data_IF_965116919394
#
_entry.id   IF_965116919394
#
_cell.length_a   1.000
_cell.length_b   1.000
_cell.length_c   1.000
_cell.angle_alpha   90.00
_cell.angle_beta   90.00
_cell.angle_gamma   90.00
#
_symmetry.space_group_name_H-M   'P 1'
#
loop_
_entity.id
_entity.type
_entity.pdbx_description
1 polymer ?
#
# COMPACT_ATOMS: atom_id res chain seq x y z
N UNK A 1 -20.51 1.29 -16.02
CA UNK A 1 -19.93 1.24 -15.04
C UNK A 1 -18.34 0.36 -15.57
N UNK A 2 -16.78 1.23 -15.12
CA UNK A 2 -16.16 0.38 -15.14
C UNK A 2 -15.58 -0.55 -14.27
N UNK A 3 -15.08 -1.32 -14.67
CA UNK A 3 -14.90 -2.44 -13.61
C UNK A 3 -13.31 -1.99 -12.87
N UNK A 4 -13.61 -2.40 -11.04
CA UNK A 4 -12.43 -1.64 -10.16
C UNK A 4 -11.56 -1.97 -10.59
N UNK A 5 -9.94 -1.65 -10.46
CA UNK A 5 -8.83 -1.80 -10.62
C UNK A 5 -7.95 -1.84 -9.25
N UNK A 6 -6.71 -2.11 -10.04
CA UNK A 6 -5.41 -1.53 -8.51
C UNK A 6 -4.67 -0.67 -9.29
N UNK A 7 -3.79 -0.01 -8.35
CA UNK A 7 -3.13 0.91 -8.48
C UNK A 7 -1.98 0.63 -7.80
N UNK A 8 -0.51 0.65 -8.24
CA UNK A 8 0.47 0.27 -7.90
C UNK A 8 0.98 2.00 -7.73
N UNK A 9 1.27 2.76 -6.88
CA UNK A 9 1.45 4.14 -6.93
C UNK A 9 3.16 3.81 -5.81
N UNK A 10 4.06 4.98 -6.26
CA UNK A 10 5.30 4.58 -5.31
C UNK A 10 5.53 6.12 -5.16
N UNK A 11 6.50 6.53 -4.38
CA UNK A 11 7.81 7.78 -4.44
C UNK A 11 9.37 6.95 -3.68
N UNK A 12 10.04 6.96 -4.16
CA UNK A 12 11.53 6.24 -3.76
C UNK A 12 12.82 6.67 -4.02
N UNK A 13 13.10 7.15 -2.83
CA UNK A 13 15.13 8.10 -3.43
C UNK A 13 16.00 6.73 -4.36
N UNK A 14 16.70 7.07 -5.55
CA UNK A 14 17.10 6.29 -6.08
C UNK A 14 18.15 5.86 -5.67
N UNK A 15 18.93 7.07 -5.03
CA UNK A 15 20.17 6.83 -4.11
C UNK A 15 20.04 7.42 -2.56
N UNK A 16 20.55 6.75 -1.58
CA UNK A 16 20.66 7.30 -0.14
C UNK A 16 21.69 8.41 0.02
N UNK A 17 22.48 8.83 -1.14
CA UNK A 17 23.10 9.95 -0.83
C UNK A 17 22.92 11.06 -1.77
N UNK A 18 21.49 10.67 -2.48
CA UNK A 18 21.24 11.72 -3.30
C UNK A 18 19.74 11.77 -3.34
N UNK A 19 19.00 12.51 -2.36
CA UNK A 19 17.97 12.98 -2.03
C UNK A 19 16.91 14.05 -2.90
N UNK A 20 17.42 14.22 -4.29
CA UNK A 20 16.92 14.85 -5.28
C UNK A 20 16.62 13.90 -6.57
N UNK A 21 17.38 12.65 -6.84
CA UNK A 21 16.86 11.72 -7.70
C UNK A 21 16.01 10.56 -7.29
N UNK A 22 14.56 11.03 -7.65
CA UNK A 22 13.66 10.32 -7.04
C UNK A 22 13.05 9.46 -8.52
N UNK A 23 12.91 8.05 -7.91
CA UNK A 23 11.96 7.18 -8.65
C UNK A 23 10.61 7.06 -8.01
N UNK A 24 9.65 7.49 -9.57
CA UNK A 24 8.55 7.46 -8.98
C UNK A 24 7.11 6.00 -9.95
N UNK A 25 6.51 6.04 -9.26
CA UNK A 25 5.76 4.38 -9.89
C UNK A 25 4.11 4.89 -9.91
N UNK A 26 3.77 4.45 -10.89
CA UNK A 26 2.48 4.86 -11.40
C UNK A 26 1.85 3.38 -12.52
N UNK A 27 1.32 2.55 -11.88
CA UNK A 27 0.67 1.54 -12.77
C UNK A 27 -0.55 1.13 -12.43
N UNK A 28 -1.66 0.86 -13.05
CA UNK A 28 -2.94 0.58 -13.50
C UNK A 28 -2.95 -0.71 -13.50
N UNK A 29 -3.65 -1.67 -13.06
CA UNK A 29 -3.86 -3.02 -12.95
C UNK A 29 -5.72 -3.15 -13.07
N UNK A 30 -5.77 -3.88 -14.33
CA UNK A 30 -7.62 -4.21 -14.78
C UNK A 30 -7.44 -5.04 -15.49
N UNK A 31 -8.61 -6.17 -15.05
CA UNK A 31 -8.67 -7.29 -15.81
C UNK A 31 -10.69 -7.41 -15.84
N UNK A 32 -10.69 -8.21 -16.77
CA UNK A 32 -11.95 -8.91 -16.82
C UNK A 32 -12.15 -9.55 -15.75
N UNK A 33 -10.99 -10.36 -15.06
CA UNK A 33 -11.75 -11.19 -13.73
C UNK A 33 -10.66 -10.42 -13.00
N UNK A 34 -11.22 -9.85 -11.91
CA UNK A 34 -10.51 -8.47 -10.85
C UNK A 34 -9.84 -9.44 -9.69
N UNK A 35 -9.59 -11.00 -9.46
CA UNK A 35 -8.88 -11.02 -8.89
C UNK A 35 -7.10 -11.78 -9.66
N UNK A 36 -7.27 -12.06 -11.47
CA UNK A 36 -5.88 -11.68 -11.57
C UNK A 36 -5.92 -10.32 -12.10
N UNK A 37 -6.19 -9.28 -11.84
CA UNK A 37 -5.74 -7.57 -11.22
C UNK A 37 -5.24 -7.43 -10.57
N UNK A 38 -5.56 -8.24 -9.27
CA UNK A 38 -5.07 -8.15 -8.11
C UNK A 38 -3.44 -8.66 -8.18
N UNK A 39 -3.34 -9.92 -8.62
CA UNK A 39 -2.28 -10.92 -8.71
C UNK A 39 -1.27 -10.22 -9.04
N UNK A 40 -1.46 -9.83 -10.22
CA UNK A 40 -0.96 -8.90 -11.53
C UNK A 40 0.14 -7.53 -10.27
N UNK A 41 -0.84 -7.14 -9.53
CA UNK A 41 -0.44 -5.65 -9.35
C UNK A 41 0.37 -5.78 -8.14
N UNK A 42 -0.15 -7.12 -7.23
CA UNK A 42 1.06 -7.66 -6.06
C UNK A 42 2.39 -8.42 -6.71
N UNK A 43 2.42 -8.97 -7.51
CA UNK A 43 3.47 -9.21 -8.49
C UNK A 43 4.06 -8.58 -9.16
N UNK A 44 3.73 -7.27 -9.20
CA UNK A 44 4.46 -6.19 -9.75
C UNK A 44 5.31 -5.55 -8.07
N UNK A 45 4.49 -5.48 -7.29
CA UNK A 45 4.60 -5.10 -5.86
C UNK A 45 6.13 -5.62 -5.90
N UNK A 46 5.66 -6.97 -5.42
CA UNK A 46 6.98 -7.90 -4.88
C UNK A 46 8.42 -8.05 -5.78
N UNK A 47 8.06 -7.39 -7.16
CA UNK A 47 9.04 -7.49 -8.36
C UNK A 47 10.12 -6.50 -7.58
N UNK A 48 9.39 -5.06 -7.50
CA UNK A 48 9.96 -3.88 -6.87
C UNK A 48 10.52 -3.69 -6.12
N UNK A 49 10.29 -4.57 -4.80
CA UNK A 49 10.70 -5.22 -3.56
C UNK A 49 12.25 -5.96 -3.50
N UNK A 50 12.09 -6.65 -4.25
CA UNK A 50 13.29 -7.50 -4.89
C UNK A 50 14.14 -6.87 -5.80
N UNK A 51 14.25 -5.98 -6.89
CA UNK A 51 14.67 -4.84 -7.02
C UNK A 51 15.44 -4.13 -5.77
N UNK A 52 14.92 -3.88 -5.32
CA UNK A 52 15.56 -2.68 -4.22
C UNK A 52 16.39 -2.86 -3.19
N UNK A 53 16.24 -4.53 -2.91
CA UNK A 53 16.93 -5.70 -1.41
C UNK A 53 17.50 -6.26 -2.52
N UNK A 54 17.87 -6.66 -3.46
CA UNK A 54 18.87 -7.05 -4.70
C UNK A 54 20.19 -5.99 -4.90
N UNK A 55 19.51 -4.40 -4.87
CA UNK A 55 20.72 -3.53 -4.93
C UNK A 55 21.59 -3.03 -3.96
N UNK A 56 20.66 -3.97 -2.31
CA UNK A 56 21.53 -4.07 -1.51
C UNK A 56 22.21 -5.40 -1.16
N UNK A 57 22.43 -6.33 -2.19
CA UNK A 57 23.01 -7.70 -2.04
C UNK A 57 21.90 -8.17 -0.93
N UNK A 58 20.71 -7.95 -0.84
CA UNK A 58 19.38 -8.82 -0.19
C UNK A 58 18.88 -9.89 -0.76
N UNK A 59 18.07 -10.91 -0.69
CA UNK A 59 16.84 -11.51 -0.92
C UNK A 59 16.17 -11.04 -0.06
N UNK A 60 14.84 -11.10 -0.58
CA UNK A 60 13.60 -11.13 -0.03
C UNK A 60 13.25 -12.35 1.17
N UNK A 61 13.02 -11.62 2.61
CA UNK A 61 12.99 -13.42 3.86
C UNK A 61 11.24 -13.05 3.90
N UNK A 62 10.93 -11.59 4.77
CA UNK A 62 9.53 -11.60 5.11
C UNK A 62 9.56 -9.98 5.04
N UNK A 63 8.14 -9.32 5.16
CA UNK A 63 8.11 -7.99 4.92
C UNK A 63 8.60 -7.60 5.97
N UNK A 64 8.39 -7.57 6.93
CA UNK A 64 9.43 -7.03 8.33
C UNK A 64 10.71 -6.75 8.21
N UNK A 65 11.58 -7.49 7.23
CA UNK A 65 12.96 -7.48 6.96
C UNK A 65 12.79 -6.91 5.85
N UNK A 66 11.94 -6.70 4.96
CA UNK A 66 12.01 -5.50 3.79
C UNK A 66 11.79 -4.08 4.38
N UNK A 67 11.08 -4.02 4.95
CA UNK A 67 10.64 -3.20 5.81
C UNK A 67 12.07 -2.02 6.52
N UNK A 68 12.38 -3.32 7.17
CA UNK A 68 13.87 -2.66 7.56
C UNK A 68 14.92 -2.07 7.09
N UNK A 69 15.17 -3.20 6.07
CA UNK A 69 16.29 -3.34 4.87
C UNK A 69 16.03 -2.21 4.02
N UNK A 70 14.90 -1.40 3.56
CA UNK A 70 14.19 -0.47 2.45
C UNK A 70 14.36 0.86 3.02
N UNK A 71 14.31 1.65 4.24
CA UNK A 71 13.93 2.78 5.03
C UNK A 71 14.72 3.56 4.23
N UNK A 72 16.05 3.29 4.10
CA UNK A 72 16.82 4.40 3.42
C UNK A 72 16.33 5.30 2.24
N UNK A 73 15.55 4.14 1.59
CA UNK A 73 14.66 4.17 -0.09
C UNK A 73 13.45 5.28 -0.11
N UNK A 74 13.21 5.09 1.42
CA UNK A 74 11.41 6.00 1.63
C UNK A 74 11.74 7.50 3.14
N UNK A 75 13.29 7.01 3.66
CA UNK A 75 12.94 7.98 4.47
C UNK A 75 14.84 8.58 4.79
N UNK A 76 14.65 10.01 4.16
CA UNK A 76 15.81 10.69 4.60
C UNK A 76 16.40 11.21 6.32
N UNK A 77 15.40 11.00 6.63
CA UNK A 77 15.88 11.94 7.69
C UNK A 77 15.44 13.26 8.30
N UNK A 78 15.40 13.70 6.70
CA UNK A 78 14.57 15.59 6.66
C UNK A 78 13.22 15.74 7.57
N UNK A 79 13.40 16.63 8.21
CA UNK A 79 12.45 17.56 8.50
C UNK A 79 12.32 18.58 8.55
N UNK A 80 10.89 19.33 8.10
CA UNK A 80 10.40 20.99 7.75
C UNK A 80 10.04 21.45 8.62
N UNK A 81 9.97 22.41 8.61
CA UNK A 81 9.33 22.97 9.71
C UNK A 81 8.74 24.12 8.90
N UNK A 82 7.37 23.63 8.65
CA UNK A 82 6.17 24.87 8.43
C UNK A 82 6.41 26.07 8.70
N UNK A 83 6.14 27.45 7.86
CA UNK A 83 6.40 28.58 8.58
C UNK A 83 7.42 29.04 9.87
N UNK A 84 8.67 28.03 9.16
CA UNK A 84 9.85 28.15 10.50
C UNK A 84 8.79 27.79 11.97
N UNK A 85 8.10 26.97 12.11
CA UNK A 85 7.22 27.26 13.50
C UNK A 85 7.79 25.44 13.82
N UNK A 86 8.57 25.39 14.69
CA UNK A 86 8.88 24.13 15.24
C UNK A 86 7.73 23.28 15.73
N UNK A 87 6.72 24.11 16.35
CA UNK A 87 5.29 23.60 16.52
C UNK A 87 4.68 22.64 15.10
N UNK A 88 4.88 22.74 14.26
CA UNK A 88 4.72 22.55 12.51
C UNK A 88 5.73 21.37 12.04
N UNK A 89 6.05 20.90 13.22
CA UNK A 89 7.43 19.65 12.39
C UNK A 89 6.76 18.97 11.63
N UNK A 90 6.83 19.21 9.65
CA UNK A 90 6.33 18.25 8.83
C UNK A 90 7.63 16.56 8.47
N UNK A 91 7.54 15.67 8.38
CA UNK A 91 8.48 15.21 7.72
C UNK A 91 7.94 15.15 6.21
N UNK A 92 9.74 15.49 5.54
CA UNK A 92 10.16 15.53 4.37
C UNK A 92 9.66 14.24 4.00
N UNK A 93 9.20 13.12 4.02
CA UNK A 93 9.39 12.06 3.26
C UNK A 93 7.78 11.32 3.55
N UNK A 94 7.39 12.06 4.24
CA UNK A 94 5.76 11.87 5.02
C UNK A 94 4.86 10.96 3.45
N UNK A 95 5.24 11.03 1.87
CA UNK A 95 4.54 11.07 1.10
C UNK A 95 5.71 9.45 0.07
N UNK A 96 6.54 9.35 0.90
CA UNK A 96 7.35 8.10 -0.03
C UNK A 96 7.07 6.67 0.82
N UNK A 97 7.29 6.11 -0.12
CA UNK A 97 7.07 4.46 -0.12
C UNK A 97 6.30 3.72 -1.48
N UNK A 98 6.11 2.83 -1.37
CA UNK A 98 5.17 2.15 -2.66
C UNK A 98 3.58 1.46 -2.17
N UNK A 99 2.87 1.26 -2.18
CA UNK A 99 1.66 1.57 -2.06
C UNK A 99 0.63 0.65 -3.62
N UNK A 100 -0.02 -0.23 -2.75
CA UNK A 100 -0.98 -0.85 -3.28
C UNK A 100 -2.47 -0.07 -3.30
N UNK A 101 -3.37 -0.12 -3.92
CA UNK A 101 -4.47 0.53 -3.46
C UNK A 101 -5.34 -0.52 -4.57
N UNK A 102 -6.42 -0.40 -3.87
CA UNK A 102 -7.79 -1.11 -4.55
C UNK A 102 -8.97 0.05 -5.34
N UNK A 103 -9.44 0.04 -6.37
CA UNK A 103 -10.28 1.24 -6.83
C UNK A 103 -11.30 0.84 -6.53
N UNK A 104 -12.65 0.52 -6.59
CA UNK A 104 -13.48 0.17 -6.47
C UNK A 104 -14.40 0.73 -8.27
N UNK A 105 -14.42 2.29 -7.87
CA UNK A 105 -14.93 2.58 -9.00
C UNK A 105 -13.84 4.02 -9.70
N UNK A 106 -13.19 3.71 -10.78
CA UNK A 106 -12.34 4.47 -11.39
C UNK A 106 -12.64 5.53 -11.77
N UNK A 107 -14.18 5.36 -12.49
CA UNK A 107 -15.15 6.38 -13.17
C UNK A 107 -14.90 7.46 -12.78
N UNK A 108 -14.84 7.46 -11.21
CA UNK A 108 -15.04 8.42 -10.39
C UNK A 108 -13.64 9.87 -10.40
N UNK A 109 -12.82 9.28 -11.09
CA UNK A 109 -10.96 9.80 -11.29
C UNK A 109 -11.73 11.37 -11.53
N UNK A 110 -11.07 11.85 -10.96
CA UNK A 110 -10.58 13.48 -11.18
C UNK A 110 -9.16 13.95 -11.49
N UNK A 111 -8.80 14.99 -11.72
CA UNK A 111 -7.58 15.17 -12.54
C UNK A 111 -6.88 15.95 -11.75
N UNK A 112 -5.48 16.62 -11.14
CA UNK A 112 -5.06 17.37 -10.52
C UNK A 112 -4.92 18.36 -11.41
N UNK A 113 -4.13 19.77 -11.23
CA UNK A 113 -3.88 20.62 -11.75
C UNK A 113 -2.82 20.61 -12.82
N UNK A 114 -1.81 19.67 -12.46
CA UNK A 114 -0.69 18.89 -13.38
C UNK A 114 -1.08 18.36 -14.01
N UNK A 115 -2.48 18.07 -14.44
CA UNK A 115 -3.40 16.64 -14.92
C UNK A 115 -3.03 15.25 -14.91
N UNK A 116 -2.73 15.04 -13.09
CA UNK A 116 -2.19 13.75 -13.02
C UNK A 116 -3.87 13.04 -12.43
N UNK A 117 -4.08 11.96 -12.71
CA UNK A 117 -5.18 10.95 -12.65
C UNK A 117 -5.38 10.78 -10.77
N UNK A 118 -6.24 11.30 -10.24
CA UNK A 118 -6.30 10.92 -8.84
C UNK A 118 -8.28 10.53 -8.31
N UNK A 119 -7.86 9.24 -7.82
CA UNK A 119 -8.93 8.39 -7.55
C UNK A 119 -9.00 9.00 -5.81
N UNK A 120 -9.98 9.57 -5.51
CA UNK A 120 -10.82 10.12 -4.37
C UNK A 120 -11.22 8.75 -3.80
N UNK A 121 -11.72 7.53 -4.06
CA UNK A 121 -12.18 6.56 -3.33
C UNK A 121 -10.96 5.10 -3.82
N UNK A 122 -9.95 5.44 -3.29
CA UNK A 122 -9.03 4.47 -2.74
C UNK A 122 -8.96 3.47 -1.63
N UNK A 123 -8.07 2.53 -1.48
CA UNK A 123 -8.12 1.71 -0.27
C UNK A 123 -6.65 1.11 -0.48
N UNK A 124 -6.10 1.71 0.31
CA UNK A 124 -4.57 1.07 0.86
C UNK A 124 -4.64 -0.29 1.18
N UNK A 125 -4.79 -1.44 0.67
CA UNK A 125 -3.99 -2.87 0.97
C UNK A 125 -2.84 -3.36 1.00
N UNK A 126 -1.65 -2.66 1.02
CA UNK A 126 -0.46 -2.98 1.00
C UNK A 126 0.64 -2.22 0.88
N UNK A 127 1.35 -2.08 1.71
CA UNK A 127 2.54 -0.76 1.53
C UNK A 127 3.55 -0.93 2.26
N UNK A 128 5.15 -0.33 1.57
CA UNK A 128 6.05 -0.37 2.56
C UNK A 128 6.51 1.17 2.57
N UNK A 129 6.53 2.49 3.67
CA UNK A 129 6.74 3.21 4.12
C UNK A 129 7.32 3.38 4.62
N UNK A 130 7.68 4.71 5.28
CA UNK A 130 8.45 5.77 6.65
C UNK A 130 8.29 5.31 7.89
N UNK A 131 6.44 5.06 7.74
CA UNK A 131 5.53 5.38 9.20
C UNK A 131 4.53 4.28 9.06
N UNK A 132 6.04 2.93 10.25
CA UNK A 132 5.85 1.66 10.58
C UNK A 132 4.62 1.40 11.55
N UNK A 133 3.68 2.36 11.96
CA UNK A 133 2.75 1.62 12.87
C UNK A 133 1.18 2.39 12.63
N UNK A 134 0.71 3.21 12.50
CA UNK A 134 -0.20 3.96 12.33
C UNK A 134 -1.36 3.03 11.07
N UNK A 135 -0.50 2.98 9.64
CA UNK A 135 -1.30 2.41 8.70
C UNK A 135 -1.94 1.32 9.04
N UNK A 136 -1.30 -0.02 9.69
CA UNK A 136 -1.69 -1.18 10.13
C UNK A 136 -3.45 -1.47 9.89
N UNK A 137 -3.96 -0.40 11.08
CA UNK A 137 -5.29 -0.42 11.66
C UNK A 137 -6.06 0.05 9.87
N UNK A 138 -5.35 0.61 9.18
CA UNK A 138 -6.08 1.27 8.05
C UNK A 138 -6.01 0.53 6.85
N UNK A 139 -4.95 -0.73 6.61
CA UNK A 139 -4.90 -1.78 5.45
C UNK A 139 -5.74 -2.14 5.90
N UNK A 140 -6.33 -2.86 7.33
CA UNK A 140 -7.06 -3.93 7.58
C UNK A 140 -8.60 -3.32 7.30
N UNK A 141 -8.64 -2.41 7.24
CA UNK A 141 -9.84 -1.78 7.28
C UNK A 141 -9.99 -1.90 5.21
N UNK A 142 -8.84 -1.52 5.02
CA UNK A 142 -8.91 -1.23 3.48
C UNK A 142 -9.53 -3.13 2.95
N UNK A 143 -8.82 -3.96 3.15
CA UNK A 143 -9.08 -5.54 2.91
C UNK A 143 -10.02 -5.85 3.16
N UNK A 144 -10.92 -5.30 4.53
CA UNK A 144 -12.36 -5.93 4.70
C UNK A 144 -13.31 -5.26 3.43
N UNK A 145 -12.90 -4.31 3.53
CA UNK A 145 -13.77 -3.50 2.43
C UNK A 145 -13.75 -4.01 0.94
N UNK A 146 -12.29 -4.67 0.65
CA UNK A 146 -12.20 -5.43 -0.87
C UNK A 146 -12.75 -6.28 -0.95
N UNK A 147 -12.46 -7.02 0.19
CA UNK A 147 -13.22 -8.73 0.25
C UNK A 147 -14.84 -8.47 0.32
N UNK A 148 -15.60 -7.53 1.04
CA UNK A 148 -16.92 -7.39 1.10
C UNK A 148 -17.14 -6.79 -0.18
N UNK A 149 -16.54 -6.09 -0.70
CA UNK A 149 -16.66 -5.58 -2.18
C UNK A 149 -17.17 -6.92 -3.21
N UNK A 150 -15.96 -7.79 -3.03
CA UNK A 150 -16.06 -8.95 -3.99
C UNK A 150 -17.15 -9.88 -3.68
N UNK A 151 -17.93 -9.75 -2.98
CA UNK A 151 -18.56 -10.85 -2.07
C UNK A 151 -20.07 -10.03 -2.36
N UNK A 152 -20.32 -8.91 -2.18
CA UNK A 152 -21.70 -7.79 -2.56
C UNK A 152 -21.68 -7.74 -4.33
N UNK A 153 -20.48 -8.16 -4.78
CA UNK A 153 -21.02 -7.77 -6.16
C UNK A 153 -20.61 -9.16 -7.30
N UNK A 154 -20.53 -10.14 -6.27
CA UNK A 154 -20.66 -11.48 -6.83
C UNK A 154 -19.19 -11.93 -7.64
N UNK A 155 -18.02 -11.21 -7.24
CA UNK A 155 -16.65 -11.41 -7.26
C UNK A 155 -15.98 -12.85 -6.86
N UNK A 156 -15.33 -13.52 -7.93
CA UNK A 156 -14.58 -15.01 -7.17
C UNK A 156 -13.47 -14.31 -6.46
N UNK A 157 -13.65 -15.22 -5.25
CA UNK A 157 -12.26 -14.33 -4.45
C UNK A 157 -10.95 -16.03 -4.82
N UNK A 158 -11.15 -16.54 -6.10
CA UNK A 158 -10.29 -17.62 -6.14
C UNK A 158 -10.32 -18.12 -4.26
N UNK A 159 -8.74 -18.84 -4.59
CA UNK A 159 -8.60 -19.12 -3.35
C UNK A 159 -7.52 -18.55 -2.02
N UNK A 160 -8.10 -17.13 -2.58
CA UNK A 160 -7.41 -16.20 -1.48
C UNK A 160 -8.28 -15.50 -0.53
N UNK A 161 -9.02 -16.13 0.36
CA UNK A 161 -10.04 -15.72 1.38
C UNK A 161 -8.70 -16.55 2.78
N UNK A 162 -8.83 -15.45 3.87
CA UNK A 162 -8.27 -15.75 4.79
C UNK A 162 -9.37 -15.10 5.86
N UNK A 163 -8.64 -15.24 6.63
CA UNK A 163 -9.21 -14.51 8.27
C UNK A 163 -7.95 -13.82 9.24
N UNK A 164 -8.67 -12.33 9.52
CA UNK A 164 -8.37 -11.26 10.37
C UNK A 164 -8.73 -11.45 11.50
N UNK A 165 -8.28 -11.28 12.99
CA UNK A 165 -8.93 -10.88 13.81
C UNK A 165 -8.81 -9.38 13.92
N UNK A 166 -9.64 -8.87 14.71
CA UNK A 166 -10.06 -7.33 15.12
C UNK A 166 -10.73 -7.37 16.24
N UNK A 167 -10.11 -6.71 17.54
CA UNK A 167 -11.01 -5.83 18.51
C UNK A 167 -12.28 -5.05 17.83
N UNK A 168 -13.19 -5.45 18.25
CA UNK A 168 -14.39 -4.87 18.67
C UNK A 168 -14.84 -3.39 19.26
N UNK A 169 -16.07 -3.05 19.29
CA UNK A 169 -15.92 -1.70 20.73
C UNK A 169 -15.83 -1.73 22.29
N UNK A 170 -16.33 -3.58 22.39
CA UNK A 170 -16.23 -3.77 23.64
C UNK A 170 -15.11 -4.32 24.14
N UNK A 171 -14.15 -4.73 23.35
CA UNK A 171 -12.54 -5.06 23.58
C UNK A 171 -12.98 -6.44 23.40
N UNK A 172 -13.54 -7.08 22.42
CA UNK A 172 -13.60 -8.76 22.06
C UNK A 172 -13.11 -8.59 20.44
N UNK A 173 -12.73 -9.58 20.98
CA UNK A 173 -11.31 -10.16 19.23
C UNK A 173 -12.78 -10.83 18.65
N UNK A 174 -12.65 -10.41 17.36
CA UNK A 174 -13.87 -10.80 16.12
C UNK A 174 -12.84 -11.37 15.11
N UNK A 175 -13.27 -12.45 14.62
CA UNK A 175 -12.72 -13.16 13.15
C UNK A 175 -13.66 -12.42 12.16
N UNK A 176 -12.13 -12.18 11.17
CA UNK A 176 -13.13 -11.34 9.87
C UNK A 176 -12.64 -12.27 8.55
N UNK A 177 -13.62 -11.93 7.59
CA UNK A 177 -13.01 -12.55 6.25
C UNK A 177 -12.35 -11.95 5.95
N UNK A 178 -11.01 -11.68 4.89
CA UNK A 178 -10.16 -10.70 4.08
C UNK A 178 -9.44 -11.56 3.05
N UNK A 179 -8.90 -10.85 2.10
CA UNK A 179 -7.86 -11.48 0.61
C UNK A 179 -6.89 -11.13 1.61
N UNK A 180 -6.30 -12.49 1.21
CA UNK A 180 -5.07 -12.83 1.92
C UNK A 180 -4.04 -11.52 1.00
N UNK A 181 -2.74 -11.18 1.58
CA UNK A 181 -1.82 -10.52 1.42
C UNK A 181 -0.51 -11.10 1.55
N UNK A 182 0.82 -10.87 0.81
CA UNK A 182 2.21 -11.48 1.25
C UNK A 182 2.55 -10.82 2.60
N UNK A 183 1.85 -9.79 3.28
CA UNK A 183 1.93 -9.65 5.12
C UNK A 183 1.60 -10.92 5.42
N UNK A 184 2.14 -11.62 6.15
CA UNK A 184 1.76 -12.94 7.24
C UNK A 184 1.50 -12.04 8.46
N UNK A 185 2.09 -10.92 8.82
CA UNK A 185 2.08 -10.42 9.72
C UNK A 185 0.89 -8.84 10.53
N UNK A 186 0.27 -9.06 9.23
CA UNK A 186 -1.08 -8.37 10.18
C UNK A 186 -2.11 -9.28 11.05
N UNK A 187 -1.75 -10.70 11.17
CA UNK A 187 -2.06 -11.25 11.95
C UNK A 187 -1.82 -11.38 13.01
N UNK A 188 -1.25 -10.84 13.34
CA UNK A 188 0.00 -11.08 14.82
C UNK A 188 -0.30 -10.11 15.76
N UNK A 189 -0.42 -8.56 15.53
CA UNK A 189 -0.47 -7.77 15.72
C UNK A 189 -2.47 -6.95 15.58
N UNK A 190 -3.53 -7.23 16.90
CA UNK A 190 -3.72 -6.65 16.95
C UNK A 190 -4.47 -6.60 18.78
#
# INVERSE_FOLDING_TARGET
>A
MQKPIYLLKGTFYRNTDDHTDLVEVYEEFSDENIIEARNRAFSMYQSYIEVLLQSKDLYYQSHQQAEQQLNSYVDSGKKSFALNNPALEMDDDFDKGLFLYFIPNPDHKTYTRENEPYYPEKYCIHLIDNNKTDLRKHILKSLIFEYNYYVNSNFSTGDQECFAYTEDKSGDMKKIAILNTPITDLFEIL
#
